data_IF_490888535269
#
_entry.id   IF_490888535269
#
_cell.length_a   1.000
_cell.length_b   1.000
_cell.length_c   1.000
_cell.angle_alpha   90.00
_cell.angle_beta   90.00
_cell.angle_gamma   90.00
#
_symmetry.space_group_name_H-M   'P 1'
#
loop_
_entity.id
_entity.type
_entity.pdbx_description
1 polymer ?
#
# COMPACT_ATOMS: atom_id res chain seq x y z
N UNK A 1 -27.52 2.41 -9.54
CA UNK A 1 -27.24 1.46 -10.48
C UNK A 1 -27.77 0.65 -10.24
N UNK A 2 -28.57 -0.13 -8.92
CA UNK A 2 -28.82 -1.36 -8.92
C UNK A 2 -30.46 -1.73 -9.95
N UNK A 3 -31.10 -0.66 -10.23
CA UNK A 3 -31.94 -1.21 -11.55
C UNK A 3 -31.85 -1.71 -12.69
N UNK A 4 -30.50 -1.95 -13.06
CA UNK A 4 -30.01 -2.38 -14.37
C UNK A 4 -29.21 -3.31 -14.60
N UNK A 5 -29.10 -3.45 -13.35
CA UNK A 5 -28.13 -5.14 -13.50
C UNK A 5 -29.17 -6.28 -12.53
N UNK A 6 -30.35 -6.05 -12.10
CA UNK A 6 -31.28 -6.90 -11.86
C UNK A 6 -31.67 -7.93 -12.88
N UNK A 7 -31.60 -9.20 -13.57
CA UNK A 7 -32.10 -10.12 -14.33
C UNK A 7 -32.46 -11.06 -14.03
N UNK A 8 -33.71 -11.48 -13.54
CA UNK A 8 -34.77 -12.32 -13.16
C UNK A 8 -34.30 -13.73 -13.71
N UNK A 9 -34.38 -13.61 -15.37
CA UNK A 9 -34.29 -14.64 -16.28
C UNK A 9 -32.70 -15.32 -16.09
N UNK A 10 -31.62 -14.72 -16.02
CA UNK A 10 -30.46 -15.29 -15.22
C UNK A 10 -30.30 -15.47 -14.05
N UNK A 11 -30.76 -15.37 -12.81
CA UNK A 11 -30.61 -15.40 -11.23
C UNK A 11 -29.44 -14.34 -11.38
N UNK A 12 -29.36 -12.99 -11.31
CA UNK A 12 -28.60 -12.18 -11.26
C UNK A 12 -28.67 -10.92 -10.84
N UNK A 13 -28.20 -10.20 -9.37
CA UNK A 13 -28.52 -9.35 -8.94
C UNK A 13 -27.47 -8.46 -8.29
N UNK A 14 -26.47 -7.79 -9.12
CA UNK A 14 -24.98 -7.14 -8.63
C UNK A 14 -25.06 -7.01 -6.98
N UNK A 15 -25.57 -6.10 -6.44
CA UNK A 15 -26.01 -6.23 -5.03
C UNK A 15 -25.55 -7.35 -4.18
N UNK A 16 -26.17 -8.49 -4.73
CA UNK A 16 -26.06 -10.19 -4.45
C UNK A 16 -24.61 -10.41 -4.56
N UNK A 17 -24.41 -10.24 -5.80
CA UNK A 17 -23.40 -11.03 -6.37
C UNK A 17 -21.98 -10.30 -5.74
N UNK A 18 -22.08 -8.88 -5.43
CA UNK A 18 -21.16 -7.97 -5.00
C UNK A 18 -20.94 -8.63 -3.06
N UNK A 19 -22.07 -8.62 -2.50
CA UNK A 19 -21.95 -9.23 -1.62
C UNK A 19 -21.12 -10.43 -1.40
N UNK A 20 -21.16 -11.20 -1.93
CA UNK A 20 -20.88 -12.55 -2.15
C UNK A 20 -19.05 -12.33 -2.59
N UNK A 21 -18.83 -11.60 -2.87
CA UNK A 21 -17.29 -11.76 -3.21
C UNK A 21 -17.14 -10.63 -2.51
N UNK A 22 -17.47 -9.51 -1.44
CA UNK A 22 -16.91 -9.18 -0.44
C UNK A 22 -16.86 -9.60 0.53
N UNK A 23 -17.04 -10.69 1.06
CA UNK A 23 -17.18 -12.14 2.18
C UNK A 23 -15.87 -12.70 1.71
N UNK A 24 -15.96 -13.63 0.59
CA UNK A 24 -14.43 -14.07 -0.10
C UNK A 24 -13.40 -12.81 0.38
N UNK A 25 -13.29 -11.31 -0.42
CA UNK A 25 -12.58 -10.65 0.13
C UNK A 25 -12.00 -10.47 1.67
N UNK A 26 -13.20 -10.38 2.65
CA UNK A 26 -12.68 -10.31 3.54
C UNK A 26 -11.78 -11.47 4.56
N UNK A 27 -11.89 -12.36 4.09
CA UNK A 27 -11.18 -13.63 4.37
C UNK A 27 -10.11 -13.40 4.27
N UNK A 28 -9.33 -12.88 3.08
CA UNK A 28 -7.88 -12.28 3.19
C UNK A 28 -7.58 -10.98 2.98
N UNK A 29 -8.67 -10.42 4.26
CA UNK A 29 -8.40 -8.41 4.70
C UNK A 29 -8.30 -7.73 3.71
N UNK A 30 -9.14 -7.80 2.09
CA UNK A 30 -9.28 -6.98 1.31
C UNK A 30 -10.81 -6.47 0.99
N UNK A 31 -11.62 -6.83 1.98
CA UNK A 31 -13.06 -6.35 2.22
C UNK A 31 -13.44 -4.61 1.53
N UNK A 32 -12.28 -3.88 2.22
CA UNK A 32 -12.38 -2.32 1.64
C UNK A 32 -12.72 -2.14 0.16
N UNK A 33 -12.27 -2.78 -0.71
CA UNK A 33 -12.55 -2.52 -2.05
C UNK A 33 -13.89 -2.53 -2.53
N UNK A 34 -14.15 -1.42 -2.93
CA UNK A 34 -15.50 -1.02 -3.82
C UNK A 34 -16.54 -1.69 -4.73
N UNK A 35 -17.25 -2.02 -4.76
CA UNK A 35 -18.07 -2.21 -5.92
C UNK A 35 -17.75 -1.85 -7.02
N UNK A 36 -17.35 -0.45 -6.87
CA UNK A 36 -16.85 0.65 -8.08
C UNK A 36 -15.97 -0.15 -8.99
N UNK A 37 -14.89 -0.75 -8.45
CA UNK A 37 -14.16 -1.50 -8.87
C UNK A 37 -14.24 -2.53 -10.01
N UNK A 38 -15.26 -3.23 -9.66
CA UNK A 38 -15.57 -4.34 -10.99
C UNK A 38 -16.21 -3.96 -11.73
N UNK A 39 -17.18 -2.60 -11.70
CA UNK A 39 -17.55 -1.78 -13.14
C UNK A 39 -16.79 -1.48 -13.50
N UNK A 40 -15.72 -0.77 -13.26
CA UNK A 40 -14.59 0.46 -14.09
C UNK A 40 -13.66 -0.92 -14.48
N UNK A 41 -13.72 -1.74 -14.03
CA UNK A 41 -12.78 -3.24 -14.62
C UNK A 41 -13.91 -3.42 -16.08
N UNK A 42 -15.08 -3.87 -15.61
CA UNK A 42 -15.52 -4.34 -16.75
C UNK A 42 -15.93 -2.99 -17.84
N UNK A 43 -16.25 -1.97 -17.63
CA UNK A 43 -16.49 -0.54 -18.70
C UNK A 43 -14.94 -0.51 -19.05
N UNK A 44 -13.99 -0.95 -19.05
CA UNK A 44 -12.72 -0.86 -19.40
C UNK A 44 -12.80 -2.05 -20.41
N UNK A 45 -12.75 -2.71 -19.94
CA UNK A 45 -12.93 -3.85 -21.19
C UNK A 45 -13.87 -3.87 -22.18
N UNK A 46 -14.85 -3.60 -21.86
CA UNK A 46 -16.17 -3.53 -22.96
C UNK A 46 -16.08 -2.23 -23.67
N UNK A 47 -15.38 -1.36 -23.37
CA UNK A 47 -15.51 0.08 -23.77
C UNK A 47 -14.17 1.18 -23.79
N UNK A 48 -13.15 0.67 -23.37
CA UNK A 48 -11.64 1.32 -23.62
C UNK A 48 -11.46 2.63 -21.75
N UNK A 49 -13.20 2.92 -21.54
CA UNK A 49 -13.35 4.26 -21.08
C UNK A 49 -14.13 3.42 -19.63
N UNK A 50 -13.89 4.11 -18.62
CA UNK A 50 -14.92 3.75 -17.13
C UNK A 50 -15.21 5.17 -16.65
N UNK A 51 -16.02 6.08 -17.85
CA UNK A 51 -16.16 7.37 -16.70
C UNK A 51 -18.01 7.10 -16.75
N UNK A 52 -18.65 7.14 -15.44
CA UNK A 52 -19.99 6.81 -15.00
C UNK A 52 -20.78 6.96 -16.32
N UNK A 53 -20.88 8.36 -16.93
CA UNK A 53 -21.46 7.99 -18.49
C UNK A 53 -21.42 6.54 -18.85
N UNK A 54 -20.60 5.47 -19.21
CA UNK A 54 -20.39 4.50 -20.16
C UNK A 54 -20.64 3.52 -18.97
N UNK A 55 -20.42 3.32 -17.86
CA UNK A 55 -20.66 2.39 -17.00
C UNK A 55 -22.43 2.50 -17.30
N UNK A 56 -23.16 3.31 -17.26
CA UNK A 56 -24.61 3.83 -17.57
C UNK A 56 -25.01 2.84 -18.79
N UNK A 57 -24.16 2.69 -19.62
CA UNK A 57 -24.11 2.24 -21.25
C UNK A 57 -23.60 0.55 -21.63
N UNK A 58 -23.20 0.13 -20.52
CA UNK A 58 -22.56 -1.14 -20.71
C UNK A 58 -23.96 -2.10 -21.11
N UNK A 59 -24.18 -3.00 -21.73
CA UNK A 59 -24.58 -3.97 -22.18
C UNK A 59 -24.52 -4.98 -21.12
N UNK A 60 -26.19 -4.88 -20.31
CA UNK A 60 -26.56 -5.97 -19.65
C UNK A 60 -25.88 -7.17 -19.95
N UNK A 61 -26.28 -8.11 -20.77
CA UNK A 61 -25.64 -9.33 -20.78
C UNK A 61 -24.46 -9.43 -21.16
N UNK A 62 -23.49 -8.94 -21.60
CA UNK A 62 -22.19 -8.82 -21.99
C UNK A 62 -21.68 -8.60 -20.13
N UNK A 63 -22.57 -7.62 -19.70
CA UNK A 63 -21.91 -7.53 -18.17
C UNK A 63 -21.84 -8.91 -17.20
N UNK A 64 -23.08 -9.75 -16.86
CA UNK A 64 -23.07 -10.44 -16.74
C UNK A 64 -22.34 -12.07 -17.12
N UNK A 65 -22.09 -11.92 -18.15
CA UNK A 65 -21.43 -12.87 -18.83
C UNK A 65 -19.90 -12.33 -18.20
N UNK A 66 -19.41 -11.48 -18.20
CA UNK A 66 -18.23 -11.24 -17.66
C UNK A 66 -17.95 -11.14 -16.45
N UNK A 67 -18.61 -10.98 -15.79
CA UNK A 67 -19.00 -11.14 -14.10
C UNK A 67 -17.94 -11.94 -13.80
N UNK A 68 -18.30 -13.11 -13.92
CA UNK A 68 -17.30 -14.56 -13.16
C UNK A 68 -15.50 -14.32 -13.53
N UNK A 69 -15.03 -13.69 -14.23
CA UNK A 69 -13.81 -13.38 -15.34
C UNK A 69 -12.92 -12.71 -14.94
N UNK A 70 -14.19 -11.55 -14.45
CA UNK A 70 -13.50 -10.57 -13.44
C UNK A 70 -13.41 -10.43 -11.90
N UNK A 71 -14.09 -11.06 -11.76
CA UNK A 71 -14.26 -11.71 -10.36
C UNK A 71 -12.82 -12.22 -9.96
N UNK A 72 -12.47 -13.48 -11.10
CA UNK A 72 -11.21 -14.15 -10.51
C UNK A 72 -10.23 -13.38 -10.92
N UNK A 73 -9.99 -12.18 -12.32
CA UNK A 73 -9.09 -11.16 -12.50
C UNK A 73 -8.85 -10.42 -11.23
N UNK A 74 -9.73 -10.23 -10.57
CA UNK A 74 -9.54 -9.06 -9.36
C UNK A 74 -9.35 -10.30 -8.15
N UNK A 75 -9.91 -11.48 -7.79
CA UNK A 75 -8.91 -12.29 -6.68
C UNK A 75 -7.41 -12.54 -7.34
N UNK A 76 -7.12 -12.86 -8.52
CA UNK A 76 -5.64 -12.60 -8.77
C UNK A 76 -4.76 -11.17 -8.34
N UNK A 77 -5.62 -10.45 -8.79
CA UNK A 77 -4.13 -9.18 -8.21
C UNK A 77 -4.83 -9.40 -6.96
N UNK A 78 -5.92 -9.39 -6.34
CA UNK A 78 -5.56 -9.56 -4.53
C UNK A 78 -4.59 -10.45 -3.95
N UNK A 79 -4.28 -11.57 -4.80
CA UNK A 79 -3.25 -11.94 -4.46
C UNK A 79 -1.92 -11.99 -5.28
N UNK A 80 -1.52 -11.59 -5.59
CA UNK A 80 -0.55 -10.84 -6.47
C UNK A 80 -0.32 -9.74 -5.49
N UNK A 81 -1.00 -8.56 -5.50
CA UNK A 81 -1.07 -7.70 -3.96
C UNK A 81 0.00 -7.84 -2.84
N UNK A 82 -0.74 -9.02 -1.97
CA UNK A 82 -0.39 -10.07 -0.84
C UNK A 82 0.90 -10.88 -1.18
N UNK A 83 1.07 -11.15 -2.79
CA UNK A 83 2.09 -12.18 -2.18
C UNK A 83 3.36 -11.52 -2.48
N UNK A 84 3.22 -10.63 -3.62
CA UNK A 84 5.02 -10.06 -4.37
C UNK A 84 4.86 -8.71 -3.86
N UNK A 85 4.07 -7.78 -3.57
CA UNK A 85 3.73 -6.75 -2.88
C UNK A 85 4.07 -6.58 -1.46
N UNK A 86 3.79 -7.61 -0.85
CA UNK A 86 3.58 -8.38 0.31
C UNK A 86 2.34 -6.98 1.29
N UNK A 87 1.71 -6.93 0.41
CA UNK A 87 0.53 -5.63 1.11
C UNK A 87 -0.36 -6.56 2.02
N UNK A 88 -0.28 -6.84 2.97
CA UNK A 88 -1.22 -7.80 3.68
C UNK A 88 -2.40 -7.36 3.53
N UNK A 89 -3.25 -6.24 3.67
CA UNK A 89 -4.56 -5.51 3.88
C UNK A 89 -5.03 -4.81 2.81
N UNK A 90 -5.97 -4.81 2.26
CA UNK A 90 -7.02 -3.20 1.95
C UNK A 90 -6.57 -2.02 2.33
N UNK A 91 -6.68 -1.85 3.33
CA UNK A 91 -6.34 -0.49 4.06
C UNK A 91 -5.30 0.53 4.00
N UNK A 92 -3.88 -0.19 3.69
CA UNK A 92 -2.61 0.10 3.70
C UNK A 92 -2.55 0.67 1.84
N UNK A 93 -3.51 -0.04 1.15
CA UNK A 93 -3.30 -0.14 -0.17
C UNK A 93 -3.65 1.89 -0.54
N UNK A 94 -2.31 1.86 -1.33
CA UNK A 94 -1.91 3.48 -2.02
C UNK A 94 -3.82 4.12 -2.48
N UNK A 95 -4.30 3.15 -3.14
CA UNK A 95 -6.19 3.03 -3.80
C UNK A 95 -6.22 2.01 -4.25
N UNK A 96 -8.13 1.76 -3.67
CA UNK A 96 -8.65 0.74 -4.00
C UNK A 96 -8.73 0.99 -5.78
N UNK A 97 -8.53 2.03 -6.50
CA UNK A 97 -8.43 2.14 -7.56
C UNK A 97 -7.27 1.60 -8.44
N UNK A 98 -6.18 1.30 -7.58
CA UNK A 98 -5.34 0.44 -8.06
C UNK A 98 -5.58 -0.99 -9.08
N UNK A 99 -6.64 -1.29 -8.23
CA UNK A 99 -7.14 -3.05 -8.30
C UNK A 99 -7.60 -2.54 -9.84
N UNK A 100 -8.23 -1.43 -10.02
CA UNK A 100 -8.49 -1.83 -11.96
C UNK A 100 -8.06 -1.93 -12.67
N UNK A 101 -6.40 -1.33 -13.03
CA UNK A 101 -5.83 -1.80 -14.19
C UNK A 101 -4.69 -3.03 -13.99
N UNK A 102 -4.98 -3.41 -12.65
CA UNK A 102 -4.35 -5.14 -12.36
C UNK A 102 -5.25 -5.85 -12.75
N UNK A 103 -6.44 -5.39 -12.39
CA UNK A 103 -7.96 -6.90 -12.92
C UNK A 103 -7.74 -7.04 -14.55
N UNK A 104 -7.65 -5.73 -15.02
CA UNK A 104 -7.47 -5.64 -16.87
C UNK A 104 -6.20 -6.33 -17.04
N UNK A 105 -4.98 -6.32 -16.31
CA UNK A 105 -4.18 -6.72 -16.89
C UNK A 105 -4.00 -8.44 -16.27
N UNK A 106 -4.67 -8.63 -15.23
CA UNK A 106 -4.85 -10.31 -15.38
C UNK A 106 -6.35 -11.06 -16.08
N UNK A 107 -7.14 -10.27 -16.24
CA UNK A 107 -8.02 -10.77 -16.76
C UNK A 107 -7.50 -11.08 -18.60
N UNK A 108 -6.52 -10.37 -19.16
CA UNK A 108 -5.49 -10.65 -20.48
C UNK A 108 -4.56 -11.43 -20.09
N UNK A 109 -3.92 -11.82 -19.02
CA UNK A 109 -2.32 -12.47 -18.34
C UNK A 109 -2.64 -13.03 -17.16
N UNK A 110 -3.75 -13.84 -17.38
CA UNK A 110 -3.96 -14.85 -15.74
C UNK A 110 -2.82 -15.91 -15.04
N UNK A 111 -1.78 -15.63 -15.74
CA UNK A 111 -1.13 -15.96 -15.21
C UNK A 111 0.02 -15.17 -14.41
N UNK A 112 1.23 -15.61 -13.17
CA UNK A 112 1.45 -14.19 -12.46
C UNK A 112 3.04 -14.02 -14.09
N UNK A 113 3.06 -12.63 -13.64
CA UNK A 113 4.11 -11.83 -14.40
C UNK A 113 5.14 -12.06 -14.51
N UNK A 114 6.37 -12.50 -15.36
CA UNK A 114 7.66 -12.92 -15.22
C UNK A 114 8.65 -11.86 -15.44
N UNK A 115 9.94 -11.91 -15.58
CA UNK A 115 10.97 -10.83 -16.35
C UNK A 115 10.36 -9.62 -16.18
N UNK A 116 10.62 -9.19 -17.22
CA UNK A 116 10.74 -7.51 -17.45
C UNK A 116 8.98 -6.61 -17.09
N UNK A 117 8.06 -7.69 -17.44
CA UNK A 117 6.58 -7.40 -17.47
C UNK A 117 5.99 -7.33 -16.27
N UNK A 118 6.87 -8.03 -14.82
CA UNK A 118 6.87 -7.97 -13.86
C UNK A 118 7.61 -7.07 -13.28
N UNK A 119 9.02 -6.15 -13.63
CA UNK A 119 9.58 -5.02 -13.29
C UNK A 119 8.66 -3.83 -14.13
N UNK A 120 8.12 -3.83 -15.15
CA UNK A 120 7.35 -2.77 -15.77
C UNK A 120 6.00 -2.57 -15.02
N UNK A 121 5.36 -3.55 -14.40
CA UNK A 121 4.00 -3.61 -13.67
C UNK A 121 4.32 -2.94 -11.81
N UNK A 122 5.52 -3.48 -11.00
CA UNK A 122 6.21 -2.95 -10.48
C UNK A 122 6.21 -1.66 -10.33
N UNK A 123 6.79 -1.42 -11.27
CA UNK A 123 7.25 0.55 -11.54
C UNK A 123 5.95 1.21 -11.99
N UNK A 124 5.13 0.75 -12.26
CA UNK A 124 3.32 1.23 -12.96
C UNK A 124 2.69 1.12 -11.28
N UNK A 125 3.08 0.63 -10.44
CA UNK A 125 2.36 0.48 -9.21
C UNK A 125 3.10 1.53 -7.99
N UNK A 126 4.39 2.11 -8.10
CA UNK A 126 4.82 2.59 -7.11
C UNK A 126 5.00 3.98 -8.14
N UNK A 127 4.92 4.01 -9.32
CA UNK A 127 4.67 5.23 -9.88
C UNK A 127 3.33 5.94 -9.58
N UNK A 128 2.13 5.28 -9.80
CA UNK A 128 0.85 5.43 -9.10
C UNK A 128 0.17 6.35 -7.94
N UNK A 129 0.94 4.70 -7.57
CA UNK A 129 1.08 5.62 -5.48
C UNK A 129 1.81 6.73 -5.25
N UNK A 130 2.98 6.60 -5.04
CA UNK A 130 3.77 8.22 -5.07
C UNK A 130 3.89 9.07 -5.94
N UNK A 131 3.16 9.25 -6.74
CA UNK A 131 3.06 10.51 -7.45
C UNK A 131 1.22 11.07 -7.12
N UNK A 132 0.62 10.10 -6.02
CA UNK A 132 -0.82 10.44 -6.05
C UNK A 132 -2.29 10.48 -6.89
N UNK A 133 -1.62 9.42 -8.17
CA UNK A 133 -2.28 9.53 -9.29
C UNK A 133 -3.44 9.54 -9.00
N UNK A 134 -4.12 8.95 -8.53
CA UNK A 134 -5.67 8.67 -8.46
C UNK A 134 -6.33 9.79 -7.29
N UNK A 135 -5.42 10.40 -6.65
CA UNK A 135 -6.32 11.88 -6.28
C UNK A 135 -7.83 12.89 -6.42
N UNK A 136 -7.46 12.59 -8.17
CA UNK A 136 -8.37 13.13 -8.92
C UNK A 136 -8.62 12.58 -10.34
N UNK A 137 -9.86 13.03 -10.85
CA UNK A 137 -9.45 12.52 -11.94
C UNK A 137 -9.62 11.04 -12.53
N UNK A 138 -10.48 10.11 -11.24
CA UNK A 138 -9.53 9.06 -11.83
C UNK A 138 -10.04 8.21 -12.50
N UNK A 139 -11.01 8.32 -13.53
CA UNK A 139 -12.01 7.57 -14.29
C UNK A 139 -11.13 7.95 -15.83
N UNK A 140 -10.69 9.36 -16.14
CA UNK A 140 -9.97 9.57 -17.22
C UNK A 140 -8.51 9.33 -16.97
N UNK A 141 -8.30 9.37 -15.67
CA UNK A 141 -6.54 8.59 -15.87
C UNK A 141 -6.34 6.78 -15.62
N UNK A 142 -7.58 6.24 -15.30
CA UNK A 142 -7.57 4.39 -15.45
C UNK A 142 -7.94 4.35 -16.82
N UNK A 143 -8.56 5.10 -17.84
CA UNK A 143 -8.74 5.14 -19.54
C UNK A 143 -7.13 5.27 -19.75
N UNK A 144 -6.49 6.06 -19.40
CA UNK A 144 -4.51 6.24 -19.59
C UNK A 144 -4.45 5.17 -19.35
N UNK A 145 -4.26 4.64 -18.35
CA UNK A 145 -3.28 3.38 -17.76
C UNK A 145 -3.86 1.98 -17.93
N UNK A 146 -4.92 2.29 -18.42
CA UNK A 146 -4.93 1.02 -19.66
C UNK A 146 -4.41 1.12 -20.30
N UNK A 147 -3.90 1.94 -21.26
CA UNK A 147 -3.17 2.32 -22.45
C UNK A 147 -1.91 1.59 -21.64
N UNK A 148 -1.21 2.05 -20.66
CA UNK A 148 0.00 1.53 -20.23
C UNK A 148 0.27 -0.02 -19.99
N UNK A 149 -1.33 -0.35 -19.42
CA UNK A 149 -0.98 -1.68 -18.96
C UNK A 149 -1.20 -2.79 -20.62
N UNK A 150 -1.27 -2.43 -21.39
CA UNK A 150 -1.92 -2.88 -22.75
C UNK A 150 -0.21 -2.72 -23.47
N UNK A 151 0.34 -1.41 -23.27
CA UNK A 151 2.24 -1.70 -23.69
C UNK A 151 2.41 -2.75 -22.39
N UNK A 152 2.16 -2.79 -21.33
CA UNK A 152 2.96 -4.15 -20.61
C UNK A 152 2.86 -5.45 -21.01
N UNK A 153 1.77 -5.76 -21.23
CA UNK A 153 1.08 -6.76 -21.94
C UNK A 153 1.59 -7.27 -23.37
N UNK A 154 2.23 -5.83 -23.91
CA UNK A 154 2.63 -5.78 -25.21
C UNK A 154 3.89 -6.12 -25.67
N UNK A 155 4.83 -6.35 -24.26
CA UNK A 155 6.30 -6.36 -24.13
C UNK A 155 6.64 -4.88 -24.13
N UNK A 156 6.21 -4.00 -24.45
CA UNK A 156 6.41 -2.34 -24.34
C UNK A 156 6.48 -1.85 -22.70
N UNK A 157 7.76 -0.61 -23.23
CA UNK A 157 7.89 -0.07 -22.21
C UNK A 157 6.63 1.62 -21.97
N UNK A 158 6.24 1.49 -20.59
CA UNK A 158 4.89 2.19 -20.64
C UNK A 158 5.39 4.00 -20.59
N UNK A 159 5.30 4.90 -21.16
CA UNK A 159 5.53 6.30 -21.04
C UNK A 159 4.38 7.05 -19.61
N UNK A 160 5.56 7.84 -19.06
CA UNK A 160 4.54 8.49 -17.92
C UNK A 160 4.86 9.61 -18.63
N UNK A 161 4.13 10.86 -18.02
CA UNK A 161 3.47 12.04 -18.62
C UNK A 161 4.04 12.74 -16.93
N UNK A 162 4.16 12.13 -15.91
CA UNK A 162 4.77 12.52 -14.70
C UNK A 162 6.15 12.22 -14.40
N UNK A 163 6.80 12.81 -13.24
CA UNK A 163 7.74 12.47 -12.35
C UNK A 163 7.48 12.01 -10.98
N UNK A 164 8.54 11.15 -10.24
CA UNK A 164 8.12 10.76 -9.46
C UNK A 164 9.99 10.91 -8.76
N UNK A 165 9.21 11.80 -7.86
CA UNK A 165 10.84 12.12 -6.79
C UNK A 165 10.65 11.48 -5.31
N UNK A 166 12.12 10.54 -5.18
CA UNK A 166 11.86 9.42 -4.52
C UNK A 166 12.84 9.97 -3.47
N UNK A 167 13.51 11.28 -3.84
CA UNK A 167 14.90 11.84 -2.97
C UNK A 167 14.83 11.80 -1.87
N UNK A 168 15.71 11.84 -0.80
CA UNK A 168 15.49 12.18 0.53
C UNK A 168 14.80 13.14 1.05
N UNK A 169 15.40 14.27 0.38
CA UNK A 169 14.38 15.51 0.53
C UNK A 169 13.28 15.51 0.32
N UNK A 170 12.59 15.26 -1.23
CA UNK A 170 11.43 15.22 -0.92
C UNK A 170 10.60 14.08 -0.48
N UNK A 171 11.04 13.03 0.09
CA UNK A 171 10.80 12.32 1.22
C UNK A 171 10.34 12.83 2.58
N UNK A 172 11.49 13.92 2.71
CA UNK A 172 11.39 14.69 4.32
C UNK A 172 10.32 16.08 4.19
N UNK A 173 10.46 15.92 2.82
CA UNK A 173 9.08 17.48 2.64
C UNK A 173 7.97 16.93 2.71
N UNK A 174 7.62 15.76 2.06
CA UNK A 174 6.31 15.47 1.33
C UNK A 174 5.76 14.37 3.28
N UNK A 175 6.75 13.66 3.82
CA UNK A 175 6.19 13.12 4.89
C UNK A 175 5.72 13.35 5.93
N UNK A 176 4.71 14.51 6.68
CA UNK A 176 4.22 14.49 7.53
C UNK A 176 2.41 13.62 7.60
N UNK A 177 2.74 12.47 8.34
CA UNK A 177 2.31 11.40 8.60
C UNK A 177 0.51 11.93 8.55
N UNK A 178 0.16 11.11 7.65
CA UNK A 178 -1.44 11.08 7.28
C UNK A 178 -2.08 9.34 6.47
N UNK A 179 -1.87 8.68 7.42
CA UNK A 179 -2.58 7.32 7.24
C UNK A 179 -3.33 7.36 5.88
N UNK A 180 -3.98 8.05 5.41
CA UNK A 180 -4.78 8.10 4.32
C UNK A 180 -4.44 8.17 3.12
N UNK A 181 -3.36 9.20 3.08
CA UNK A 181 -3.25 9.93 1.90
C UNK A 181 -1.99 8.81 1.16
N UNK A 182 -2.03 8.73 -0.35
CA UNK A 182 -1.35 7.70 -1.15
C UNK A 182 -0.17 7.53 -0.86
N UNK A 183 0.75 8.76 -0.78
CA UNK A 183 1.99 8.66 -0.86
C UNK A 183 2.56 8.08 0.60
N UNK A 184 1.77 8.27 1.48
CA UNK A 184 2.31 7.92 3.02
C UNK A 184 1.90 6.38 3.25
N UNK A 185 0.57 5.76 2.35
CA UNK A 185 0.27 4.34 2.11
C UNK A 185 1.29 3.95 1.61
N UNK A 186 1.75 4.38 0.40
CA UNK A 186 3.15 4.06 -0.54
C UNK A 186 4.76 3.46 0.41
N UNK A 187 4.63 4.57 1.35
CA UNK A 187 5.63 4.11 2.40
C UNK A 187 4.84 3.03 3.22
N UNK A 188 4.25 2.97 3.79
CA UNK A 188 3.77 1.82 4.29
C UNK A 188 3.49 0.43 3.87
N UNK A 189 3.48 0.73 2.52
CA UNK A 189 3.30 -0.68 2.12
C UNK A 189 4.99 -1.27 1.65
N UNK A 190 6.14 0.04 1.60
CA UNK A 190 7.42 -0.09 1.81
C UNK A 190 7.89 -1.11 2.98
N UNK A 191 7.13 -0.34 4.10
CA UNK A 191 7.57 -0.91 5.67
C UNK A 191 6.98 -1.99 5.67
N UNK A 192 6.07 -2.77 4.95
CA UNK A 192 5.39 -3.98 5.11
C UNK A 192 6.06 -5.25 4.52
N UNK A 193 6.36 -4.34 3.30
CA UNK A 193 7.06 -5.48 2.35
C UNK A 193 8.57 -6.04 2.90
N UNK A 194 9.04 -4.68 4.27
CA UNK A 194 10.19 -5.34 4.74
C UNK A 194 9.76 -6.53 5.55
N UNK A 195 8.32 -6.81 5.94
CA UNK A 195 8.04 -8.11 6.82
C UNK A 195 8.61 -7.82 8.05
N UNK A 196 7.90 -6.30 8.95
CA UNK A 196 8.56 -6.02 10.01
C UNK A 196 7.97 -6.62 11.32
N UNK A 197 9.05 -7.40 11.86
CA UNK A 197 9.60 -8.16 13.32
C UNK A 197 9.80 -7.47 14.53
N UNK A 198 8.67 -8.03 15.49
CA UNK A 198 8.81 -7.30 16.86
C UNK A 198 9.61 -7.93 17.55
N UNK A 199 10.35 -5.70 18.53
CA UNK A 199 10.84 -5.86 18.81
C UNK A 199 11.32 -6.90 19.87
N UNK A 200 10.85 -7.19 20.60
CA UNK A 200 10.55 -8.83 22.41
C UNK A 200 11.33 -9.93 21.25
N UNK A 201 10.74 -10.43 20.16
CA UNK A 201 10.70 -11.71 20.29
C UNK A 201 11.73 -12.33 18.37
N UNK A 202 11.60 -11.18 17.46
CA UNK A 202 11.78 -10.92 16.50
C UNK A 202 10.55 -11.97 15.61
N UNK A 203 9.50 -12.11 15.88
CA UNK A 203 8.49 -12.43 15.24
C UNK A 203 7.89 -11.78 14.54
N UNK A 204 6.72 -12.57 13.55
CA UNK A 204 6.37 -11.50 12.67
C UNK A 204 5.47 -10.57 13.33
N UNK A 205 5.02 -9.40 12.94
CA UNK A 205 3.97 -8.58 13.24
C UNK A 205 2.94 -8.67 12.12
N UNK A 206 2.01 -8.83 12.53
CA UNK A 206 0.49 -8.89 12.20
C UNK A 206 -0.02 -7.70 11.51
N UNK A 207 -0.67 -7.78 10.01
CA UNK A 207 -1.33 -6.08 10.37
C UNK A 207 -2.59 -7.00 9.56
N UNK A 208 -3.45 -6.01 10.08
CA UNK A 208 -5.01 -6.38 9.83
C UNK A 208 -5.93 -4.81 9.73
N UNK A 209 -6.84 -4.83 9.08
CA UNK A 209 -7.80 -3.66 8.78
C UNK A 209 -7.95 -3.25 10.07
N UNK A 210 -8.58 -4.24 11.12
CA UNK A 210 -9.72 -3.87 11.96
C UNK A 210 -8.28 -2.61 13.08
N UNK A 211 -7.11 -2.52 12.93
CA UNK A 211 -5.94 -2.37 13.89
C UNK A 211 -5.66 -0.91 12.75
N UNK A 212 -5.54 -0.65 11.49
CA UNK A 212 -4.78 0.54 10.49
C UNK A 212 -6.32 1.56 10.69
N UNK A 213 -7.35 1.93 11.49
CA UNK A 213 -8.24 2.35 10.78
C UNK A 213 -7.66 3.66 11.24
N UNK A 214 -6.87 4.36 11.96
CA UNK A 214 -6.47 5.98 12.31
C UNK A 214 -5.04 5.82 12.58
N UNK A 215 -4.16 6.95 12.42
CA UNK A 215 -3.11 7.64 12.49
C UNK A 215 -2.55 7.22 13.82
N UNK A 216 -3.73 7.11 14.51
CA UNK A 216 -3.26 6.62 16.10
C UNK A 216 -3.36 5.12 16.25
N UNK A 217 -2.96 4.04 15.06
CA UNK A 217 -3.34 2.57 14.87
C UNK A 217 -2.64 2.58 16.04
N UNK A 218 -2.88 1.46 16.49
CA UNK A 218 -2.30 0.16 17.35
C UNK A 218 -1.19 -0.27 16.83
N UNK A 219 -1.04 -0.13 15.80
CA UNK A 219 0.67 -0.45 14.96
C UNK A 219 1.29 0.05 14.45
N UNK A 220 0.85 1.95 14.55
CA UNK A 220 1.94 2.66 13.84
C UNK A 220 2.85 2.98 15.37
N UNK A 221 3.63 3.11 15.20
CA UNK A 221 4.18 3.50 16.26
C UNK A 221 5.67 4.54 16.25
N UNK A 222 5.65 5.45 16.51
CA UNK A 222 6.85 6.19 17.05
C UNK A 222 8.03 6.19 17.56
N UNK A 223 9.11 5.96 16.85
CA UNK A 223 10.03 5.28 17.27
C UNK A 223 10.60 6.16 18.16
N UNK A 224 11.29 7.41 18.01
CA UNK A 224 11.35 8.47 18.88
C UNK A 224 9.55 8.80 19.44
N UNK A 225 9.64 8.54 20.28
CA UNK A 225 8.17 8.59 21.35
C UNK A 225 7.42 10.46 21.28
N UNK A 226 6.80 10.45 21.06
CA UNK A 226 6.11 11.77 20.58
C UNK A 226 6.10 13.23 21.68
N UNK A 227 6.37 12.25 23.03
CA UNK A 227 6.27 12.78 24.27
C UNK A 227 7.77 13.18 24.10
N UNK A 228 8.96 12.47 23.99
CA UNK A 228 10.16 12.57 24.54
C UNK A 228 10.79 14.07 23.25
N UNK A 229 10.37 13.87 22.58
CA UNK A 229 10.80 14.83 20.98
C UNK A 229 9.88 16.20 21.44
N UNK A 230 8.25 16.64 21.48
CA UNK A 230 7.99 17.74 22.02
C UNK A 230 8.80 18.12 23.60
N UNK A 231 9.29 17.73 24.58
CA UNK A 231 10.35 18.13 25.61
C UNK A 231 11.63 18.24 25.21
N UNK A 232 12.11 18.26 23.95
CA UNK A 232 13.28 18.54 23.30
C UNK A 232 13.38 19.92 22.58
N UNK A 233 11.77 19.91 22.39
CA UNK A 233 11.22 21.10 21.42
C UNK A 233 11.12 21.09 19.96
N UNK A 234 10.77 20.06 19.28
CA UNK A 234 10.87 19.04 18.55
C UNK A 234 9.65 19.83 17.60
N UNK A 235 9.59 20.10 16.13
CA UNK A 235 8.22 20.43 15.48
C UNK A 235 7.39 19.53 15.26
N UNK A 236 6.11 19.87 15.41
CA UNK A 236 5.48 18.31 15.31
C UNK A 236 5.45 17.75 14.12
N UNK A 237 5.97 18.87 12.93
CA UNK A 237 5.81 17.90 11.44
C UNK A 237 7.31 16.99 11.55
N UNK A 238 8.15 16.91 12.18
CA UNK A 238 8.77 15.95 12.33
C UNK A 238 8.49 15.15 13.12
N UNK A 239 7.82 15.31 14.36
CA UNK A 239 7.22 14.51 15.40
C UNK A 239 6.98 13.28 14.58
N UNK A 240 5.39 14.03 13.94
CA UNK A 240 4.46 12.84 12.86
C UNK A 240 5.11 12.82 11.58
N UNK A 241 5.89 12.45 11.34
CA UNK A 241 6.68 12.07 9.85
C UNK A 241 7.14 11.08 9.65
N UNK A 242 6.36 10.39 8.55
CA UNK A 242 6.39 8.77 8.38
C UNK A 242 7.88 7.99 8.59
N UNK A 243 8.81 8.65 8.54
CA UNK A 243 9.93 8.24 9.01
C UNK A 243 10.44 8.09 10.07
N UNK A 244 9.91 8.55 11.25
CA UNK A 244 9.53 8.08 12.57
C UNK A 244 8.85 7.53 12.57
N UNK A 245 7.72 6.73 12.04
CA UNK A 245 6.72 5.70 11.92
C UNK A 245 7.65 4.49 11.83
N UNK A 246 7.39 3.21 12.44
CA UNK A 246 7.57 1.39 12.17
C UNK A 246 6.47 0.82 12.71
N UNK A 247 6.25 -0.35 11.86
CA UNK A 247 5.41 -1.54 12.08
C UNK A 247 5.40 -2.51 13.67
N UNK A 248 4.57 -2.32 14.76
CA UNK A 248 5.01 -2.28 15.87
C UNK A 248 3.11 -3.91 16.12
N UNK A 249 4.06 -4.58 16.74
CA UNK A 249 2.53 -5.42 17.31
C UNK A 249 1.95 -4.81 18.53
N UNK A 250 0.58 -5.23 19.36
CA UNK A 250 0.10 -4.26 19.89
C UNK A 250 -0.13 -4.71 21.24
N UNK A 251 1.01 -6.01 21.62
CA UNK A 251 1.21 -6.17 22.95
C UNK A 251 2.23 -5.64 23.54
N UNK A 252 3.34 -5.00 22.77
CA UNK A 252 4.36 -3.99 23.19
C UNK A 252 4.30 -2.48 23.85
N UNK A 253 3.00 -2.11 22.94
CA UNK A 253 3.53 -0.81 22.82
C UNK A 253 3.50 -0.03 24.08
N UNK A 254 2.22 0.09 24.84
CA UNK A 254 1.80 1.04 25.79
C UNK A 254 2.64 0.87 26.96
N UNK A 255 3.51 -0.22 26.86
CA UNK A 255 3.72 -0.78 28.55
C UNK A 255 5.24 -0.32 28.58
N UNK A 256 5.94 -0.86 27.59
CA UNK A 256 7.61 -0.54 27.32
C UNK A 256 8.66 0.92 26.98
N UNK A 257 7.71 1.15 25.93
CA UNK A 257 7.84 2.21 25.41
C UNK A 257 7.81 3.45 26.06
N UNK A 258 6.78 3.72 26.63
CA UNK A 258 6.35 4.87 26.70
C UNK A 258 5.96 6.30 26.33
N UNK A 259 6.57 7.21 27.14
CA UNK A 259 7.29 8.73 26.99
C UNK A 259 9.24 8.23 26.68
N UNK A 260 9.83 6.98 27.12
CA UNK A 260 11.12 7.08 26.97
C UNK A 260 11.69 7.35 25.82
N UNK A 261 13.31 7.87 25.94
CA UNK A 261 14.12 8.00 24.76
C UNK A 261 14.26 6.89 24.36
N UNK A 262 14.89 6.29 23.00
CA UNK A 262 15.35 4.91 22.47
C UNK A 262 16.37 4.81 22.71
N UNK A 263 17.43 5.19 23.42
CA UNK A 263 18.39 5.04 24.55
C UNK A 263 17.89 4.36 25.96
N UNK A 264 17.18 4.63 26.29
CA UNK A 264 16.44 3.77 27.46
C UNK A 264 15.65 2.67 27.31
N UNK A 265 14.61 2.84 26.39
CA UNK A 265 13.95 1.72 26.26
C UNK A 265 14.48 0.34 24.91
N UNK A 266 15.24 0.84 24.54
CA UNK A 266 15.86 0.16 23.36
C UNK A 266 16.99 -1.49 24.15
N UNK A 267 17.25 -0.54 25.27
CA UNK A 267 18.61 -1.40 26.55
C UNK A 267 17.55 -2.58 26.62
N UNK A 268 16.36 -3.08 27.18
CA UNK A 268 15.32 -3.43 27.27
C UNK A 268 15.09 -4.58 26.61
N UNK A 269 15.15 -4.15 25.17
CA UNK A 269 14.97 -5.16 24.38
C UNK A 269 16.31 -5.68 23.29
N UNK A 270 17.32 -5.40 23.69
CA UNK A 270 18.68 -5.31 23.21
C UNK A 270 18.82 -6.98 24.42
N UNK A 271 18.25 -7.03 26.03
CA UNK A 271 18.59 -7.93 26.93
C UNK A 271 17.72 -8.88 26.29
N UNK A 272 16.27 -8.76 25.80
CA UNK A 272 15.83 -9.59 25.23
C UNK A 272 15.36 -10.60 24.03
N UNK A 273 15.96 -9.64 22.99
CA UNK A 273 16.20 -10.40 21.78
C UNK A 273 17.06 -10.03 21.33
N UNK A 274 18.01 -11.58 21.29
CA UNK A 274 19.23 -11.93 20.95
C UNK A 274 19.53 -11.16 19.12
N UNK A 275 17.94 -11.34 18.85
CA UNK A 275 18.50 -10.99 17.16
C UNK A 275 17.84 -9.63 17.04
N UNK A 276 17.56 -8.44 17.98
CA UNK A 276 17.12 -7.16 17.86
C UNK A 276 17.90 -6.47 16.81
N UNK A 277 19.38 -6.72 16.35
CA UNK A 277 19.94 -5.74 15.12
C UNK A 277 19.11 -6.73 13.89
N UNK A 278 19.13 -7.44 13.49
CA UNK A 278 18.09 -8.30 12.18
C UNK A 278 16.52 -7.48 12.51
N UNK A 279 16.55 -7.37 13.42
CA UNK A 279 14.67 -6.97 13.75
C UNK A 279 15.03 -5.70 13.19
N UNK A 280 15.94 -4.72 13.31
CA UNK A 280 15.72 -3.52 13.17
C UNK A 280 15.89 -3.08 11.86
N UNK A 281 16.66 -4.08 10.90
CA UNK A 281 16.77 -4.14 9.40
C UNK A 281 15.68 -4.37 8.75
N UNK A 282 14.68 -5.16 9.72
CA UNK A 282 13.04 -5.47 8.82
C UNK A 282 12.27 -3.96 9.33
N UNK A 283 12.70 -2.89 10.17
CA UNK A 283 12.21 -1.99 9.91
C UNK A 283 13.20 -0.65 9.69
N UNK A 284 13.69 -0.76 8.51
CA UNK A 284 15.07 -0.13 7.89
C UNK A 284 15.68 0.79 8.42
N UNK A 285 16.24 0.02 9.63
CA UNK A 285 17.21 0.91 10.49
C UNK A 285 18.31 -0.26 10.07
N UNK A 286 19.35 -0.09 9.78
CA UNK A 286 20.25 -0.97 9.16
C UNK A 286 21.36 -1.41 9.91
N UNK A 287 21.20 -0.13 10.83
CA UNK A 287 23.18 -0.57 11.80
C UNK A 287 22.48 0.56 13.13
N UNK A 288 22.23 -0.17 13.75
CA UNK A 288 21.53 0.32 15.30
C UNK A 288 22.65 1.73 16.05
N UNK A 289 23.65 1.18 15.45
CA UNK A 289 24.77 1.82 16.55
C UNK A 289 25.11 3.27 15.84
N UNK A 290 25.04 3.17 14.40
CA UNK A 290 25.16 4.28 13.80
C UNK A 290 24.25 5.59 13.40
N UNK A 291 22.45 4.78 13.72
CA UNK A 291 21.48 5.70 13.35
C UNK A 291 21.05 6.48 14.19
N UNK A 292 21.53 6.89 15.60
CA UNK A 292 21.59 7.67 16.64
C UNK A 292 20.89 7.48 17.70
N UNK A 293 20.73 6.40 17.50
CA UNK A 293 19.76 5.82 18.90
C UNK A 293 20.24 5.57 19.97
N UNK A 294 21.28 5.43 20.47
CA UNK A 294 22.21 5.56 21.73
C UNK A 294 22.64 6.62 22.13
N UNK A 295 22.30 7.70 21.72
CA UNK A 295 22.58 8.80 22.11
C UNK A 295 21.38 9.69 21.57
N UNK A 296 20.53 9.23 21.47
CA UNK A 296 18.88 9.97 21.01
C UNK A 296 19.08 11.31 20.32
N UNK A 297 20.05 10.91 19.20
CA UNK A 297 20.14 11.78 17.81
C UNK A 297 19.39 11.57 17.21
N UNK A 298 18.26 12.18 16.95
CA UNK A 298 17.12 12.16 16.09
C UNK A 298 17.00 13.20 15.08
N UNK A 299 17.92 13.53 14.54
CA UNK A 299 18.24 14.21 13.42
C UNK A 299 18.61 13.10 12.90
N UNK A 300 20.13 12.66 12.98
CA UNK A 300 21.28 11.51 12.35
C UNK A 300 20.03 10.79 11.97
N UNK A 301 19.28 10.36 12.96
CA UNK A 301 18.23 8.89 13.03
C UNK A 301 17.14 9.60 11.71
N UNK A 302 17.12 10.39 11.72
CA UNK A 302 15.82 10.89 11.09
C UNK A 302 16.61 10.91 9.34
N UNK A 303 17.89 11.69 9.59
CA UNK A 303 18.47 11.89 7.62
C UNK A 303 18.68 10.46 7.40
N UNK A 304 19.35 9.29 8.40
CA UNK A 304 19.44 7.84 7.85
C UNK A 304 18.09 7.18 7.53
N UNK A 305 17.07 7.01 7.99
CA UNK A 305 16.06 6.81 7.22
C UNK A 305 15.42 7.20 6.28
N UNK A 306 15.88 8.72 6.05
CA UNK A 306 15.20 9.10 4.82
C UNK A 306 16.25 8.85 3.70
N UNK A 307 17.23 8.16 3.85
CA UNK A 307 18.20 7.77 2.97
C UNK A 307 18.12 6.54 2.64
N UNK A 308 17.79 5.66 3.44
CA UNK A 308 17.44 4.07 3.12
C UNK A 308 16.14 3.74 2.16
N UNK A 309 14.80 4.47 3.05
CA UNK A 309 13.84 4.97 2.14
C UNK A 309 14.01 5.46 1.22
N UNK A 310 14.62 5.96 1.04
CA UNK A 310 15.12 5.96 -0.88
C UNK A 310 15.67 5.42 -1.52
N UNK A 311 16.76 4.93 -0.99
CA UNK A 311 17.38 3.83 -1.95
C UNK A 311 16.61 2.53 -1.87
N UNK A 312 15.37 2.36 -1.01
CA UNK A 312 14.78 1.58 -1.22
C UNK A 312 13.00 1.84 -2.25
N UNK A 313 12.99 3.01 -2.40
CA UNK A 313 12.06 2.85 -3.59
C UNK A 313 12.29 3.41 -4.86
N UNK A 314 13.59 4.12 -5.03
CA UNK A 314 14.41 3.62 -6.22
C UNK A 314 14.22 2.23 -6.74
N UNK A 315 15.09 1.70 -6.43
CA UNK A 315 14.94 0.07 -6.69
C UNK A 315 13.83 -0.38 -7.36
N UNK A 316 12.12 0.14 -7.01
CA UNK A 316 11.03 0.14 -7.57
C UNK A 316 10.46 0.76 -8.92
N UNK A 317 11.45 1.81 -9.20
CA UNK A 317 11.21 2.36 -10.53
C UNK A 317 12.22 2.07 -11.43
N UNK A 318 11.71 1.56 -12.57
CA UNK A 318 12.25 1.47 -13.77
C UNK A 318 12.95 2.95 -13.84
N UNK A 319 13.86 3.25 -13.95
CA UNK A 319 14.81 4.27 -14.50
C UNK A 319 14.65 4.41 -16.57
#
# INVERSE_FOLDING_TARGET
MVAKTFDVKRNFDLSERYEEVKDKLEEVGYDTIPAIVFLQTIALLQRGECAKKHILKLDRQKFIDMWDEVVDAVERTVDYFRNYYRIPVSRILPYNSLVVPFAYFFYHHPDKPETEMKNRLESFFWRTALSERYSSAVETKLAQDKRRIDRILGGEQPKYDYHVDVTPDSIIENGLFSANRSYKKSILCLYAYQEPKSFNDHSIVRINNGWLKQANSKNYHHFFPRAFLKRKGEDEFYINHILNITIVDDFLNKRKIKAKAPSVYMKNFIEQNENLEKTMRTHLIDDIDVFGIWNDDYDLFFQKRAEIVSKELEKRLLV
#
